data_IF_749000572886
#
_entry.id   IF_749000572886
#
_cell.length_a   1.000
_cell.length_b   1.000
_cell.length_c   1.000
_cell.angle_alpha   90.00
_cell.angle_beta   90.00
_cell.angle_gamma   90.00
#
_symmetry.space_group_name_H-M   'P 1'
#
loop_
_entity.id
_entity.type
_entity.pdbx_description
1 polymer ?
#
# COMPACT_ATOMS: atom_id res chain seq x y z
N UNK A 1 2.91 -1.35 -12.17
CA UNK A 1 1.70 -2.24 -12.13
C UNK A 1 2.28 -3.02 -11.86
N UNK A 2 1.55 -3.60 -10.25
CA UNK A 2 1.43 -5.10 -8.96
C UNK A 2 0.54 -5.65 -9.84
N UNK A 3 -0.77 -5.19 -10.45
CA UNK A 3 -1.35 -5.76 -10.75
C UNK A 3 -2.12 -6.72 -9.19
N UNK A 4 -1.76 -8.10 -8.76
CA UNK A 4 -2.26 -8.39 -7.49
C UNK A 4 -0.98 -8.83 -6.43
N UNK A 5 -1.58 -8.17 -5.20
CA UNK A 5 -1.07 -8.79 -4.31
C UNK A 5 -1.58 -9.47 -3.36
N UNK A 6 -1.21 -11.29 -3.33
CA UNK A 6 -1.79 -11.91 -2.85
C UNK A 6 -1.77 -12.23 -1.37
N UNK A 7 -2.37 -12.50 -0.36
CA UNK A 7 -2.01 -12.95 1.25
C UNK A 7 -3.07 -13.50 1.65
N UNK A 8 -2.30 -14.72 2.74
CA UNK A 8 -3.41 -15.82 3.61
C UNK A 8 -3.56 -14.55 4.77
N UNK A 9 -5.09 -15.18 5.20
CA UNK A 9 -5.40 -14.87 6.23
C UNK A 9 -4.42 -14.98 7.48
N UNK A 10 -4.15 -14.02 8.34
CA UNK A 10 -3.68 -13.88 9.61
C UNK A 10 -2.25 -13.63 9.17
N UNK A 11 -1.67 -13.53 8.23
CA UNK A 11 -0.30 -13.01 7.94
C UNK A 11 -0.03 -11.64 8.05
N UNK A 12 0.93 -11.43 8.68
CA UNK A 12 1.71 -10.27 8.62
C UNK A 12 2.53 -9.66 7.20
N UNK A 13 1.54 -8.31 6.61
CA UNK A 13 2.54 -8.33 4.96
C UNK A 13 2.99 -6.90 5.41
N UNK A 14 4.46 -7.33 4.78
CA UNK A 14 4.90 -5.94 4.31
C UNK A 14 4.94 -5.69 2.84
N UNK A 15 4.90 -4.28 2.30
CA UNK A 15 4.93 -3.46 1.33
C UNK A 15 6.34 -2.47 1.00
N UNK A 16 6.54 -2.72 0.28
CA UNK A 16 7.76 -2.05 0.19
C UNK A 16 7.74 -1.12 -0.86
N UNK A 17 7.71 -0.06 -0.93
CA UNK A 17 7.11 1.08 -2.29
C UNK A 17 8.83 1.82 -2.67
N UNK A 18 9.06 1.71 -3.90
CA UNK A 18 9.69 2.06 -4.10
C UNK A 18 9.26 3.50 -5.45
N UNK A 19 9.55 4.43 -5.17
CA UNK A 19 9.42 5.89 -5.40
C UNK A 19 10.69 5.99 -6.51
N UNK A 20 10.76 5.84 -7.87
CA UNK A 20 11.75 6.21 -8.32
C UNK A 20 11.32 7.70 -9.23
N UNK A 21 10.25 7.75 -9.64
CA UNK A 21 9.73 8.91 -10.19
C UNK A 21 10.16 10.53 -9.32
N UNK A 22 9.68 11.84 -9.98
CA UNK A 22 9.92 12.91 -9.88
C UNK A 22 8.94 13.80 -8.63
N UNK A 23 8.07 12.95 -8.59
CA UNK A 23 6.27 13.10 -8.23
C UNK A 23 6.07 12.61 -6.87
N UNK A 24 5.53 13.06 -6.18
CA UNK A 24 4.99 12.07 -4.48
C UNK A 24 3.55 11.21 -4.60
N UNK A 25 3.47 10.41 -4.55
CA UNK A 25 2.57 9.43 -4.59
C UNK A 25 1.88 9.13 -2.88
N UNK A 26 0.52 9.63 -2.48
CA UNK A 26 0.19 9.55 -1.27
C UNK A 26 -0.47 7.80 -1.54
N UNK A 27 -0.14 6.96 -1.10
CA UNK A 27 -0.54 5.52 -1.53
C UNK A 27 -1.13 4.93 -0.34
N UNK A 28 -2.56 4.41 -0.94
CA UNK A 28 -3.40 4.12 0.36
C UNK A 28 -3.84 2.90 0.20
N UNK A 29 -4.17 2.31 1.24
CA UNK A 29 -4.79 0.68 1.59
C UNK A 29 -6.44 0.61 1.73
N UNK A 30 -7.33 0.23 0.72
CA UNK A 30 -8.19 0.14 1.92
C UNK A 30 -8.02 -1.45 2.39
N UNK A 31 -9.35 -1.59 3.76
CA UNK A 31 -9.75 -2.57 4.58
C UNK A 31 -9.28 -2.53 5.53
N UNK A 32 -7.62 -2.06 5.80
CA UNK A 32 -6.77 -1.87 6.43
C UNK A 32 -6.11 -0.79 6.91
N UNK A 33 -5.58 -0.73 8.33
CA UNK A 33 -4.43 0.03 8.50
C UNK A 33 -3.12 -0.04 8.48
N UNK A 34 -1.92 0.32 8.72
CA UNK A 34 -0.84 -0.18 8.46
C UNK A 34 0.17 0.89 9.71
N UNK A 35 1.17 -0.08 10.22
CA UNK A 35 2.06 0.65 10.69
C UNK A 35 3.32 1.34 9.74
N UNK A 36 4.02 2.35 10.13
CA UNK A 36 5.04 2.72 9.53
C UNK A 36 6.21 2.63 9.76
N UNK A 37 7.11 1.69 10.02
CA UNK A 37 8.67 1.18 10.78
C UNK A 37 9.24 2.40 10.73
N UNK A 38 9.83 3.26 9.80
CA UNK A 38 10.48 3.79 9.97
C UNK A 38 10.40 5.55 10.85
N UNK A 39 8.94 5.16 10.81
CA UNK A 39 8.20 5.87 11.74
C UNK A 39 7.50 5.37 13.39
N UNK A 40 8.66 4.80 13.69
CA UNK A 40 8.10 4.35 14.97
C UNK A 40 6.98 3.71 14.93
N UNK A 41 6.09 3.33 13.80
CA UNK A 41 5.40 2.33 14.06
C UNK A 41 4.44 3.12 13.52
N UNK A 42 4.35 4.04 13.55
CA UNK A 42 3.33 5.26 13.12
C UNK A 42 1.91 4.27 12.36
N UNK A 43 0.48 4.35 13.07
CA UNK A 43 -0.68 3.49 12.07
C UNK A 43 -1.38 5.29 11.29
N UNK A 44 -1.70 4.66 9.99
CA UNK A 44 -1.85 5.52 9.01
C UNK A 44 -2.68 4.22 7.88
N UNK A 45 -3.30 4.76 7.35
CA UNK A 45 -3.83 4.36 6.00
C UNK A 45 -3.32 4.82 4.87
N UNK A 46 -2.77 6.02 4.74
CA UNK A 46 -2.24 6.61 3.46
C UNK A 46 -1.34 7.25 4.12
N UNK A 47 0.17 7.08 3.16
CA UNK A 47 1.20 7.58 3.33
C UNK A 47 1.63 7.99 2.23
N UNK A 48 2.86 9.15 2.31
CA UNK A 48 3.35 9.82 1.17
C UNK A 48 4.57 9.08 0.83
N UNK A 49 4.69 8.91 -0.87
CA UNK A 49 5.92 8.47 -1.20
C UNK A 49 6.81 9.09 -1.69
N UNK A 50 7.85 9.57 -1.02
CA UNK A 50 8.56 11.00 -1.77
C UNK A 50 9.27 10.60 -2.56
N UNK A 51 9.52 11.80 -3.61
CA UNK A 51 10.41 11.32 -5.14
C UNK A 51 11.70 10.73 -4.16
N UNK A 52 12.31 10.28 -5.17
CA UNK A 52 13.68 9.53 -5.07
C UNK A 52 13.76 8.27 -3.56
N UNK A 53 12.74 8.20 -2.97
CA UNK A 53 12.53 7.24 -1.86
C UNK A 53 12.37 5.74 -2.03
N UNK A 54 12.43 5.18 -1.00
CA UNK A 54 11.98 4.10 -0.59
C UNK A 54 10.84 4.10 0.69
N UNK A 55 9.77 3.44 1.26
CA UNK A 55 9.35 3.82 2.60
C UNK A 55 8.77 2.35 2.23
N UNK A 56 8.45 1.57 3.50
CA UNK A 56 7.73 0.76 4.05
C UNK A 56 6.25 0.79 4.67
N UNK A 57 5.50 -0.26 4.87
CA UNK A 57 4.54 -0.25 5.45
C UNK A 57 4.43 -1.63 6.12
N UNK A 58 3.93 -1.71 7.10
CA UNK A 58 3.21 -3.40 7.76
C UNK A 58 1.80 -3.39 7.80
N UNK A 59 0.91 -4.71 7.62
CA UNK A 59 -0.17 -4.57 8.43
C UNK A 59 -0.86 -6.02 8.05
N UNK A 60 -1.36 -6.36 9.15
CA UNK A 60 -1.69 -7.53 9.63
C UNK A 60 -3.20 -7.84 8.78
N UNK A 61 -3.13 -8.72 7.89
CA UNK A 61 -4.01 -9.16 7.19
C UNK A 61 -5.17 -10.10 7.56
N UNK A 62 -6.07 -9.58 8.60
CA UNK A 62 -7.28 -10.04 9.14
C UNK A 62 -8.31 -9.61 8.32
N UNK A 63 -8.36 -8.71 7.88
CA UNK A 63 -10.26 -8.64 6.95
C UNK A 63 -10.01 -9.12 5.94
N UNK A 64 -10.57 -10.39 5.85
CA UNK A 64 -10.29 -11.53 4.42
C UNK A 64 -11.68 -10.34 3.53
N UNK A 65 -11.18 -10.19 1.80
CA UNK A 65 -12.00 -9.32 1.27
C UNK A 65 -11.16 -9.79 0.05
N UNK A 66 -11.70 -8.88 -1.03
CA UNK A 66 -10.59 -7.56 -2.45
C UNK A 66 -10.80 -6.49 -1.93
N UNK A 67 -9.48 -5.97 -1.95
CA UNK A 67 -9.16 -4.33 -1.04
C UNK A 67 -8.27 -3.71 -2.40
N UNK A 68 -8.48 -2.85 -2.31
CA UNK A 68 -7.52 -1.64 -3.24
C UNK A 68 -6.03 -0.87 -2.69
N UNK A 69 -5.19 -1.20 -3.39
CA UNK A 69 -3.94 -0.25 -2.67
C UNK A 69 -3.72 0.45 -4.16
N UNK A 70 -3.65 1.75 -3.88
CA UNK A 70 -3.82 2.48 -4.83
C UNK A 70 -3.30 3.93 -4.20
N UNK A 71 -3.25 5.29 -5.42
CA UNK A 71 -2.53 6.37 -5.23
C UNK A 71 -3.55 7.28 -5.03
N UNK A 72 -3.71 8.21 -4.11
CA UNK A 72 -4.42 8.79 -4.17
C UNK A 72 -4.58 10.25 -4.69
N UNK A 73 -3.63 10.58 -6.18
CA UNK A 73 -3.46 11.30 -6.83
C UNK A 73 -4.02 11.14 -7.93
N UNK A 74 -5.38 11.53 -7.75
CA UNK A 74 -6.21 11.41 -8.97
C UNK A 74 -6.13 11.11 -10.32
N UNK A 75 -5.00 11.77 -10.81
CA UNK A 75 -4.55 11.47 -12.08
C UNK A 75 -3.57 10.46 -12.56
N UNK A 76 -2.78 10.08 -11.51
CA UNK A 76 -2.28 8.63 -11.23
C UNK A 76 -3.32 7.36 -11.22
N UNK A 77 -4.27 7.53 -10.40
CA UNK A 77 -5.95 6.74 -10.02
C UNK A 77 -5.76 6.04 -11.23
N UNK A 78 -6.56 7.31 -11.93
CA UNK A 78 -7.04 7.48 -13.54
C UNK A 78 -6.01 6.57 -14.94
N UNK A 79 -4.43 6.84 -14.26
CA UNK A 79 -3.75 6.89 -15.12
C UNK A 79 -3.02 5.09 -14.73
N UNK A 80 -4.47 4.67 -13.85
CA UNK A 80 -3.94 3.11 -13.28
C UNK A 80 -2.67 2.66 -12.39
N UNK A 81 -2.34 3.72 -11.51
CA UNK A 81 -1.67 3.50 -10.46
C UNK A 81 -2.55 3.15 -9.02
N UNK A 82 -3.26 1.42 -8.86
CA UNK A 82 -3.86 0.58 -8.71
C UNK A 82 -2.80 -0.69 -8.69
N UNK A 83 -3.69 -1.85 -7.15
CA UNK A 83 -3.32 -2.76 -7.82
C UNK A 83 -4.08 -3.37 -6.61
N UNK A 84 -4.70 -4.96 -6.37
CA UNK A 84 -5.73 -5.58 -5.53
C UNK A 84 -4.82 -6.51 -4.69
N UNK A 85 -5.19 -6.42 -3.08
CA UNK A 85 -4.97 -7.12 -2.39
C UNK A 85 -6.07 -8.05 -2.10
N UNK A 86 -5.55 -8.96 -2.67
CA UNK A 86 -6.31 -10.43 -2.70
C UNK A 86 -6.25 -11.58 -1.34
N UNK A 87 -7.03 -11.77 -1.03
CA UNK A 87 -6.96 -13.19 0.22
C UNK A 87 -7.16 -14.98 -0.55
N UNK A 88 -6.25 -15.49 -0.60
CA UNK A 88 -6.18 -16.58 -0.62
C UNK A 88 -6.74 -17.66 0.24
N UNK A 89 -7.70 -18.62 0.15
CA UNK A 89 -7.77 -19.48 1.38
C UNK A 89 -6.84 -20.91 1.73
#
# INVERSE_FOLDING_TARGET
DAGKLVMKQGERIRITMNNTSTMWHPMHTHGHTFAVPDYGGLRRDTVNVLPGTSLAIDFDADNPGEWMFHCHNAYHFEAGMTANLMYIR
#
